data_IF_566747807511
#
_entry.id   IF_566747807511
#
_cell.length_a   1.000
_cell.length_b   1.000
_cell.length_c   1.000
_cell.angle_alpha   90.00
_cell.angle_beta   90.00
_cell.angle_gamma   90.00
#
_symmetry.space_group_name_H-M   'P 1'
#
loop_
_entity.id
_entity.type
_entity.pdbx_description
1 polymer ?
#
# COMPACT_ATOMS: atom_id res chain seq x y z
N UNK A 1 -36.18 -0.16 -2.92
CA UNK A 1 -34.96 0.51 -2.35
C UNK A 1 -33.65 -0.32 -2.59
N UNK A 2 -32.95 -0.03 -3.44
CA UNK A 2 -31.90 -0.59 -3.63
C UNK A 2 -30.67 -0.39 -2.49
N UNK A 3 -30.41 -1.44 -1.67
CA UNK A 3 -29.52 -1.45 -0.99
C UNK A 3 -28.13 -0.98 -1.18
N UNK A 4 -28.37 0.72 -0.26
CA UNK A 4 -26.99 1.00 -0.54
C UNK A 4 -25.61 0.38 -0.19
N UNK A 5 -24.41 0.09 -0.99
CA UNK A 5 -23.16 -0.62 -0.75
C UNK A 5 -22.35 0.35 0.32
N UNK A 6 -22.21 0.17 1.48
CA UNK A 6 -21.51 0.85 2.44
C UNK A 6 -20.05 0.79 1.90
N UNK A 7 -19.66 2.63 1.93
CA UNK A 7 -18.23 2.79 1.60
C UNK A 7 -17.21 2.08 2.41
N UNK A 8 -16.60 0.79 1.63
CA UNK A 8 -15.03 0.12 2.49
C UNK A 8 -14.18 1.12 2.41
N UNK A 9 -13.15 1.67 3.38
CA UNK A 9 -11.76 1.98 3.23
C UNK A 9 -10.96 0.99 3.39
N UNK A 10 -9.82 1.34 2.48
CA UNK A 10 -8.54 0.65 2.55
C UNK A 10 -7.35 1.34 2.61
N UNK A 11 -6.71 0.80 3.03
CA UNK A 11 -5.29 1.19 3.82
C UNK A 11 -3.83 0.17 3.04
N UNK A 12 -3.02 1.27 1.86
CA UNK A 12 -1.83 0.55 1.99
C UNK A 12 -0.92 0.50 2.67
N UNK A 13 -0.34 -0.55 2.92
CA UNK A 13 0.32 -1.01 4.56
C UNK A 13 2.30 -0.47 4.33
N UNK A 14 2.18 0.44 3.32
CA UNK A 14 4.10 1.05 2.91
C UNK A 14 4.00 1.88 4.02
N UNK A 15 3.09 2.46 4.98
CA UNK A 15 3.22 3.18 6.06
C UNK A 15 3.29 2.67 7.40
N UNK A 16 3.45 1.33 7.44
CA UNK A 16 3.09 0.33 8.45
C UNK A 16 4.85 -0.57 8.59
N UNK A 17 5.51 0.27 7.73
CA UNK A 17 6.38 -1.02 7.24
C UNK A 17 7.52 -1.80 8.60
N UNK A 18 7.43 -0.70 9.90
CA UNK A 18 7.79 -1.10 10.89
C UNK A 18 7.40 -1.90 12.25
N UNK A 19 5.57 -1.96 11.32
CA UNK A 19 4.65 -2.90 12.60
C UNK A 19 5.08 -4.52 11.62
N UNK A 20 4.74 -5.37 12.30
CA UNK A 20 4.37 -6.68 11.78
C UNK A 20 3.14 -6.89 11.07
N UNK A 21 3.03 -7.97 10.46
CA UNK A 21 1.83 -7.75 9.43
C UNK A 21 0.60 -7.85 10.13
N UNK A 22 0.90 -8.67 11.29
CA UNK A 22 -0.25 -8.83 11.84
C UNK A 22 -0.77 -7.77 13.18
N UNK A 23 0.05 -7.09 13.34
CA UNK A 23 0.07 -5.77 14.59
C UNK A 23 -0.41 -4.92 13.34
N UNK A 24 0.20 -4.49 12.13
CA UNK A 24 -0.51 -3.69 11.25
C UNK A 24 -1.88 -4.07 11.20
N UNK A 25 -2.30 -5.11 10.77
CA UNK A 25 -3.88 -5.81 10.27
C UNK A 25 -4.76 -5.47 11.73
N UNK A 26 -4.67 -5.38 12.56
CA UNK A 26 -5.22 -5.37 13.96
C UNK A 26 -5.25 -3.53 14.43
N UNK A 27 -4.45 -3.04 13.83
CA UNK A 27 -4.56 -1.47 13.71
C UNK A 27 -5.58 -1.58 12.65
N UNK A 28 -4.88 -1.27 11.59
CA UNK A 28 -6.28 -0.98 10.91
C UNK A 28 -7.71 -1.05 10.88
N UNK A 29 -8.26 -2.53 11.51
CA UNK A 29 -9.30 -3.19 11.58
C UNK A 29 -9.59 -2.57 12.83
N UNK A 30 -8.99 -1.86 14.33
CA UNK A 30 -9.32 -1.00 15.02
C UNK A 30 -9.47 0.52 14.56
N UNK A 31 -9.04 0.85 13.68
CA UNK A 31 -8.89 2.30 13.18
C UNK A 31 -10.64 1.78 11.85
N UNK A 32 -11.00 1.58 11.94
CA UNK A 32 -12.16 1.25 11.27
C UNK A 32 -11.74 0.90 9.38
N UNK A 33 -10.49 0.46 9.02
CA UNK A 33 -10.65 0.18 7.93
C UNK A 33 -10.84 -1.90 7.26
N UNK A 34 -11.61 -1.81 6.16
CA UNK A 34 -12.11 -2.99 5.58
C UNK A 34 -11.29 -3.71 4.38
N UNK A 35 -10.26 -2.97 4.61
CA UNK A 35 -9.75 -3.88 3.72
C UNK A 35 -7.78 -3.18 3.22
N UNK A 36 -7.15 -3.64 2.94
CA UNK A 36 -5.65 -3.33 3.18
C UNK A 36 -4.83 -3.81 1.01
N UNK A 37 -4.29 -2.76 1.08
CA UNK A 37 -3.39 -3.03 0.13
C UNK A 37 -2.25 -3.35 0.42
N UNK A 38 -1.75 -4.83 0.53
CA UNK A 38 -0.26 -5.50 0.95
C UNK A 38 0.61 -5.12 0.26
N UNK A 39 2.19 -4.73 0.29
CA UNK A 39 2.74 -4.94 -0.19
C UNK A 39 3.75 -6.05 0.36
N UNK A 40 4.31 -7.54 -0.26
CA UNK A 40 5.00 -8.35 0.14
C UNK A 40 6.55 -7.77 0.60
N UNK A 41 6.91 -7.57 1.88
CA UNK A 41 8.12 -7.03 2.35
C UNK A 41 8.66 -8.35 3.48
N UNK A 42 10.25 -8.34 3.36
CA UNK A 42 10.53 -8.89 4.38
C UNK A 42 10.23 -8.74 6.07
N UNK A 43 9.09 -7.89 6.26
CA UNK A 43 8.79 -7.85 7.93
C UNK A 43 7.31 -9.10 7.44
N UNK A 44 6.61 -8.86 6.36
CA UNK A 44 5.62 -9.96 6.09
C UNK A 44 6.11 -11.11 5.75
N UNK A 45 6.82 -11.22 5.29
CA UNK A 45 7.57 -12.83 4.69
C UNK A 45 8.82 -13.12 5.23
N UNK A 46 9.26 -13.66 6.16
CA UNK A 46 10.42 -13.85 6.34
C UNK A 46 11.05 -15.15 5.39
N UNK A 47 11.85 -15.81 4.20
CA UNK A 47 12.26 -16.95 3.69
C UNK A 47 13.13 -17.15 4.43
N UNK A 48 13.67 -16.97 5.70
CA UNK A 48 14.40 -17.96 6.09
C UNK A 48 13.69 -18.88 7.82
N UNK A 49 12.67 -18.56 8.00
CA UNK A 49 11.72 -18.52 9.13
C UNK A 49 11.72 -20.39 8.84
N UNK A 50 11.77 -21.06 10.09
CA UNK A 50 11.54 -22.46 10.23
C UNK A 50 10.42 -23.03 9.73
N UNK A 51 9.34 -22.43 10.13
CA UNK A 51 7.87 -23.12 9.74
C UNK A 51 7.56 -22.39 8.33
N UNK A 52 8.24 -21.58 7.84
CA UNK A 52 7.85 -21.63 6.08
C UNK A 52 8.01 -23.21 5.25
N UNK A 53 6.53 -22.85 4.81
CA UNK A 53 6.65 -23.95 3.29
C UNK A 53 7.78 -24.28 2.64
N UNK A 54 8.10 -25.13 2.34
CA UNK A 54 9.26 -25.53 1.15
C UNK A 54 8.89 -24.48 0.14
N UNK A 55 9.61 -23.90 -0.83
CA UNK A 55 9.32 -23.83 -2.03
C UNK A 55 8.87 -24.88 -2.87
N UNK A 56 7.83 -24.77 -3.52
CA UNK A 56 7.37 -25.78 -5.04
C UNK A 56 8.56 -25.86 -5.83
N UNK A 57 8.73 -26.55 -6.24
CA UNK A 57 9.91 -26.94 -7.69
C UNK A 57 9.05 -25.81 -8.78
N UNK A 58 9.86 -25.17 -9.25
CA UNK A 58 9.34 -24.58 -10.64
C UNK A 58 8.97 -25.76 -11.38
N UNK A 59 7.90 -25.00 -12.04
CA UNK A 59 7.22 -25.96 -13.77
C UNK A 59 8.75 -25.61 -14.77
N UNK A 60 8.54 -26.94 -15.72
CA UNK A 60 9.11 -26.25 -17.08
C UNK A 60 8.21 -24.95 -17.56
N UNK A 61 9.43 -23.80 -18.04
CA UNK A 61 9.35 -22.47 -18.06
C UNK A 61 9.19 -21.20 -17.33
N UNK A 62 8.98 -21.87 -16.06
CA UNK A 62 8.74 -20.91 -15.04
C UNK A 62 9.73 -19.89 -14.72
N UNK A 63 11.24 -20.51 -14.75
CA UNK A 63 12.03 -19.97 -14.58
C UNK A 63 12.50 -18.82 -15.73
N UNK A 64 11.82 -19.06 -17.07
CA UNK A 64 12.50 -18.54 -18.11
C UNK A 64 11.14 -17.21 -17.89
N UNK A 65 9.84 -17.68 -17.35
CA UNK A 65 9.40 -16.40 -17.23
C UNK A 65 9.39 -15.26 -16.08
N UNK A 66 9.87 -16.13 -15.04
CA UNK A 66 10.17 -15.22 -14.48
C UNK A 66 11.59 -14.21 -14.29
N UNK A 67 12.44 -14.88 -15.29
CA UNK A 67 14.11 -14.12 -15.68
C UNK A 67 12.98 -13.03 -16.51
N UNK A 68 12.35 -13.32 -17.32
CA UNK A 68 11.38 -12.38 -18.26
C UNK A 68 10.64 -11.15 -17.22
N UNK A 69 10.33 -11.35 -16.39
CA UNK A 69 9.26 -10.91 -15.01
C UNK A 69 10.27 -10.08 -14.57
N UNK A 70 11.38 -10.43 -14.24
CA UNK A 70 12.76 -9.77 -13.10
C UNK A 70 13.00 -9.09 -14.12
N UNK A 71 13.42 -8.51 -15.80
CA UNK A 71 13.91 -8.00 -16.75
C UNK A 71 12.83 -6.69 -16.72
N UNK A 72 11.76 -7.10 -16.75
CA UNK A 72 10.49 -6.01 -16.98
C UNK A 72 10.26 -5.42 -15.65
N UNK A 73 10.54 -6.33 -14.34
CA UNK A 73 10.15 -5.07 -13.72
C UNK A 73 11.16 -4.12 -13.34
N UNK A 74 12.44 -4.40 -13.19
CA UNK A 74 13.50 -3.50 -12.90
C UNK A 74 13.97 -2.69 -14.18
N UNK A 75 12.87 -2.67 -15.34
CA UNK A 75 12.64 -1.45 -16.00
C UNK A 75 11.94 -0.83 -16.11
N UNK A 76 10.55 -1.39 -15.29
CA UNK A 76 9.43 -0.56 -14.48
C UNK A 76 9.78 0.49 -13.35
N UNK A 77 10.64 -0.62 -12.57
CA UNK A 77 11.00 0.12 -11.12
C UNK A 77 12.19 1.47 -11.34
N UNK A 78 13.31 1.49 -12.60
CA UNK A 78 13.61 1.78 -12.69
C UNK A 78 13.28 3.43 -13.54
N UNK A 79 11.84 3.28 -14.70
CA UNK A 79 11.15 4.18 -14.70
C UNK A 79 10.50 4.67 -13.99
N UNK A 80 10.26 4.09 -13.16
CA UNK A 80 9.53 4.43 -11.47
C UNK A 80 10.51 5.23 -10.81
N UNK A 81 11.62 4.63 -10.64
CA UNK A 81 12.68 5.52 -9.85
C UNK A 81 12.98 6.55 -10.09
N UNK A 82 13.74 7.03 -11.87
CA UNK A 82 13.35 8.05 -12.45
C UNK A 82 12.27 9.38 -12.47
N UNK A 83 10.82 8.70 -12.39
CA UNK A 83 9.76 9.62 -12.27
C UNK A 83 9.68 9.51 -10.51
N UNK A 84 10.00 9.14 -9.31
CA UNK A 84 10.16 9.31 -8.38
C UNK A 84 11.51 10.84 -8.17
N UNK A 85 12.62 10.69 -8.94
CA UNK A 85 13.36 11.96 -9.35
C UNK A 85 12.97 13.22 -9.27
N UNK A 86 11.26 13.11 -9.46
CA UNK A 86 10.04 14.10 -9.31
C UNK A 86 9.96 14.23 -7.96
N UNK A 87 10.66 13.63 -6.65
CA UNK A 87 10.22 13.60 -5.39
C UNK A 87 11.29 14.90 -4.97
N UNK A 88 11.68 15.68 -5.50
CA UNK A 88 12.95 17.22 -5.70
C UNK A 88 11.94 18.14 -5.97
N UNK A 89 10.80 17.59 -7.20
CA UNK A 89 9.54 18.59 -7.87
C UNK A 89 8.41 18.42 -6.42
N UNK A 90 8.28 17.31 -6.06
CA UNK A 90 6.79 17.01 -4.75
C UNK A 90 7.35 17.92 -3.37
N UNK A 91 8.78 17.91 -3.54
CA UNK A 91 8.73 18.68 -1.98
C UNK A 91 9.09 20.49 -2.33
N UNK A 92 8.97 20.69 -3.87
CA UNK A 92 8.01 22.00 -4.33
C UNK A 92 6.57 22.21 -3.74
N UNK A 93 6.02 20.77 -3.75
CA UNK A 93 4.33 20.82 -2.83
C UNK A 93 4.30 21.18 -1.51
N UNK A 94 5.61 21.53 -0.71
CA UNK A 94 5.50 22.05 0.60
C UNK A 94 5.76 23.63 0.48
N UNK A 95 5.32 24.10 -0.09
CA UNK A 95 5.05 26.01 -0.32
C UNK A 95 3.88 26.10 -0.84
N UNK A 96 2.45 25.53 -0.87
CA UNK A 96 1.42 25.37 -1.46
C UNK A 96 0.49 25.08 -0.46
N UNK A 97 -1.08 25.64 -0.12
CA UNK A 97 -2.21 25.06 0.38
C UNK A 97 -2.77 24.33 0.68
N UNK A 98 -2.17 23.22 -0.44
CA UNK A 98 -2.60 21.79 -0.82
C UNK A 98 -3.39 20.95 0.22
N UNK A 99 -2.03 20.93 1.12
CA UNK A 99 -2.34 20.13 2.14
C UNK A 99 -3.56 20.54 3.27
N UNK A 100 -3.44 22.00 3.29
CA UNK A 100 -4.48 22.80 4.01
C UNK A 100 -5.73 22.73 4.27
N UNK A 101 -6.22 22.63 2.57
CA UNK A 101 -7.33 22.51 1.97
C UNK A 101 -7.67 20.70 2.03
N UNK A 102 -7.13 20.31 2.00
CA UNK A 102 -7.42 18.59 2.40
C UNK A 102 -7.68 18.45 3.49
N UNK A 103 -7.41 18.97 4.35
CA UNK A 103 -7.47 18.89 5.77
C UNK A 103 -8.84 19.39 6.10
N UNK A 104 -8.48 20.48 5.51
CA UNK A 104 -10.48 21.40 5.71
C UNK A 104 -11.42 20.76 5.41
N UNK A 105 -11.29 19.97 4.24
CA UNK A 105 -12.44 19.30 3.35
C UNK A 105 -12.23 17.81 4.62
N UNK A 106 -11.54 17.55 4.69
CA UNK A 106 -11.84 16.19 5.41
C UNK A 106 -12.60 16.46 6.71
N UNK A 107 -12.64 17.62 7.92
CA UNK A 107 -12.67 17.60 8.54
C UNK A 107 -14.13 17.99 8.17
N UNK A 108 -14.66 19.15 7.49
CA UNK A 108 -15.75 19.63 7.00
C UNK A 108 -16.89 18.55 6.87
N UNK A 109 -16.49 17.31 5.96
CA UNK A 109 -17.18 16.22 5.87
C UNK A 109 -17.28 15.36 7.33
N UNK A 110 -16.55 15.37 7.98
CA UNK A 110 -16.66 14.40 9.55
C UNK A 110 -18.01 15.37 10.19
N UNK A 111 -17.59 16.53 10.70
CA UNK A 111 -18.43 17.80 10.90
C UNK A 111 -19.98 17.24 10.63
N UNK A 112 -20.39 17.21 9.19
CA UNK A 112 -21.70 16.87 8.70
C UNK A 112 -21.97 16.33 8.81
N UNK A 113 -21.75 14.54 8.92
CA UNK A 113 -21.82 13.40 9.97
C UNK A 113 -21.96 13.41 11.21
N UNK A 114 -21.69 14.61 12.04
CA UNK A 114 -22.09 14.08 13.16
C UNK A 114 -23.33 15.08 13.67
N UNK A 115 -23.55 16.00 12.61
CA UNK A 115 -24.63 17.06 12.85
C UNK A 115 -25.97 16.44 12.44
N UNK A 116 -26.04 15.34 11.71
CA UNK A 116 -26.77 14.28 11.09
C UNK A 116 -27.73 13.34 12.28
#
# INVERSE_FOLDING_TARGET
>A
MPAVTPLRFGYGTNGLADLRLDDALALLADLGYDGVGLTLDHMHLDPLAPDLRPHRPLLAGEEDDNAAHRKVRARVEHVIGRMKNYKILRDCRQRGDGLHHAVQAVAHMHNLALAS
#
